data_IF_419558912418
#
_entry.id   IF_419558912418
#
_cell.length_a   1.000
_cell.length_b   1.000
_cell.length_c   1.000
_cell.angle_alpha   90.00
_cell.angle_beta   90.00
_cell.angle_gamma   90.00
#
_symmetry.space_group_name_H-M   'P 1'
#
loop_
_entity.id
_entity.type
_entity.pdbx_description
1 polymer ?
#
# COMPACT_ATOMS: atom_id res chain seq x y z
N UNK A 1 1.64 8.48 34.52
CA UNK A 1 2.84 8.36 34.90
C UNK A 1 4.06 7.37 34.53
N UNK A 2 5.17 7.73 33.73
CA UNK A 2 5.67 6.48 32.90
C UNK A 2 7.54 6.80 33.70
N UNK A 3 8.18 6.28 34.32
CA UNK A 3 9.37 6.44 34.68
C UNK A 3 10.46 6.04 33.48
N UNK A 4 10.51 7.31 32.66
CA UNK A 4 11.56 6.91 31.40
C UNK A 4 12.99 6.70 32.41
N UNK A 5 13.52 5.37 32.25
CA UNK A 5 14.84 4.89 32.52
C UNK A 5 15.55 5.91 31.60
N UNK A 6 16.79 6.24 32.55
CA UNK A 6 18.65 7.15 32.03
C UNK A 6 19.01 6.73 30.77
N UNK A 7 18.99 5.16 30.63
CA UNK A 7 19.47 4.71 29.62
C UNK A 7 18.58 5.09 27.91
N UNK A 8 17.62 4.73 28.02
CA UNK A 8 16.67 4.79 27.16
C UNK A 8 16.93 6.75 26.71
N UNK A 9 16.79 8.12 27.54
CA UNK A 9 17.36 9.16 26.98
C UNK A 9 18.56 9.12 26.57
N UNK A 10 19.62 8.45 26.52
CA UNK A 10 20.92 8.73 26.60
C UNK A 10 20.84 7.93 24.77
N UNK A 11 20.26 6.81 24.85
CA UNK A 11 20.02 5.67 23.40
C UNK A 11 19.40 6.58 22.56
N UNK A 12 18.09 7.56 23.04
CA UNK A 12 17.54 8.16 21.98
C UNK A 12 18.09 9.19 21.80
N UNK A 13 18.99 10.41 22.40
CA UNK A 13 19.44 11.38 22.20
C UNK A 13 21.00 11.06 21.15
N UNK A 14 21.35 9.57 21.18
CA UNK A 14 22.56 9.40 20.15
C UNK A 14 21.98 9.23 18.97
N UNK A 15 20.73 8.59 19.05
CA UNK A 15 20.06 8.34 17.41
C UNK A 15 19.59 9.36 17.11
N UNK A 16 19.03 10.42 18.34
CA UNK A 16 18.52 11.66 16.99
C UNK A 16 19.57 12.92 16.80
N UNK A 17 21.52 12.47 16.94
CA UNK A 17 21.97 13.14 16.27
C UNK A 17 22.62 12.21 15.27
N UNK A 18 22.46 11.23 14.71
CA UNK A 18 22.95 10.46 13.53
C UNK A 18 21.70 10.83 12.69
N UNK A 19 20.80 10.57 13.13
CA UNK A 19 19.63 10.80 12.14
C UNK A 19 18.81 12.06 11.86
N UNK A 20 18.79 13.32 11.17
CA UNK A 20 18.60 14.28 11.43
C UNK A 20 16.85 14.51 10.94
N UNK A 21 15.61 14.45 11.35
CA UNK A 21 14.33 14.49 11.48
C UNK A 21 13.32 13.28 11.10
N UNK A 22 12.27 13.50 11.76
CA UNK A 22 10.96 13.49 11.11
C UNK A 22 10.25 11.87 11.92
N UNK A 23 11.05 11.03 12.41
CA UNK A 23 10.69 9.58 12.99
C UNK A 23 10.13 9.65 14.72
N UNK A 24 10.36 10.36 15.48
CA UNK A 24 11.29 9.81 16.61
C UNK A 24 9.42 10.58 17.74
N UNK A 25 8.76 10.80 17.23
CA UNK A 25 7.09 11.94 18.09
C UNK A 25 6.23 10.21 17.64
N UNK A 26 6.39 9.48 16.98
CA UNK A 26 5.23 8.35 16.67
C UNK A 26 5.09 6.73 17.23
N UNK A 27 5.47 6.95 18.25
CA UNK A 27 5.87 5.86 19.13
C UNK A 27 4.46 5.93 20.42
N UNK A 28 3.41 5.32 20.01
CA UNK A 28 2.50 4.89 20.75
C UNK A 28 0.99 5.97 20.47
N UNK A 29 0.47 5.74 19.27
CA UNK A 29 -0.74 5.71 19.25
C UNK A 29 -1.28 4.29 18.83
N UNK A 30 -2.73 3.89 19.21
CA UNK A 30 -3.18 3.00 18.19
C UNK A 30 -3.18 2.98 17.16
N UNK A 31 -2.14 1.31 16.61
CA UNK A 31 -2.31 1.42 14.91
C UNK A 31 -3.03 0.50 15.17
N UNK A 32 -3.98 1.32 13.71
CA UNK A 32 -5.22 0.78 12.81
C UNK A 32 -4.25 0.41 11.49
N UNK A 33 -4.00 -0.88 11.41
CA UNK A 33 -3.39 -1.41 10.01
C UNK A 33 -4.41 -2.24 9.37
N UNK A 34 -4.82 -1.79 8.23
CA UNK A 34 -5.56 -2.37 7.40
C UNK A 34 -5.34 -3.16 6.33
N UNK A 35 -5.20 -4.76 5.83
CA UNK A 35 -4.61 -5.01 4.42
C UNK A 35 -5.27 -5.76 3.73
N UNK A 36 -5.08 -5.50 2.66
CA UNK A 36 -6.01 -5.34 1.37
C UNK A 36 -5.65 -6.61 0.42
N UNK A 37 -6.61 -7.70 -0.45
CA UNK A 37 -5.90 -8.93 -1.12
C UNK A 37 -6.36 -8.13 -2.43
N UNK A 38 -5.90 -8.47 -3.71
CA UNK A 38 -6.78 -8.04 -4.72
C UNK A 38 -7.73 -8.23 -5.33
N UNK A 39 -8.92 -8.05 -5.82
CA UNK A 39 -9.83 -8.17 -6.14
C UNK A 39 -9.79 -8.42 -7.97
N UNK A 40 -9.71 -9.69 -8.31
CA UNK A 40 -9.42 -10.14 -9.65
C UNK A 40 -10.89 -10.47 -10.18
N UNK A 41 -11.31 -9.84 -11.00
CA UNK A 41 -12.71 -10.41 -11.83
C UNK A 41 -12.70 -12.04 -11.90
N UNK A 42 -13.39 -13.05 -12.17
CA UNK A 42 -13.89 -14.03 -12.29
C UNK A 42 -13.68 -14.57 -13.19
N UNK A 43 -12.94 -15.88 -14.02
CA UNK A 43 -12.02 -16.37 -15.53
C UNK A 43 -13.11 -16.53 -16.21
N UNK A 44 -14.71 -16.41 -16.03
CA UNK A 44 -15.71 -16.90 -17.10
C UNK A 44 -15.70 -15.37 -18.03
N UNK A 45 -15.26 -14.17 -17.54
CA UNK A 45 -15.44 -13.05 -18.38
C UNK A 45 -13.96 -12.99 -19.09
N UNK A 46 -13.36 -13.89 -19.11
CA UNK A 46 -11.83 -13.64 -20.10
C UNK A 46 -11.96 -13.20 -21.33
N UNK A 47 -13.18 -12.87 -21.99
CA UNK A 47 -13.28 -12.27 -23.63
C UNK A 47 -12.42 -11.02 -23.83
N UNK A 48 -12.33 -10.10 -22.93
CA UNK A 48 -11.46 -8.54 -23.09
C UNK A 48 -9.87 -8.66 -22.02
N UNK A 49 -9.45 -8.48 -23.31
CA UNK A 49 -7.83 -7.68 -22.87
C UNK A 49 -8.23 -6.48 -21.03
N UNK A 50 -7.66 -6.13 -20.04
CA UNK A 50 -7.96 -5.86 -18.91
C UNK A 50 -7.69 -4.30 -19.20
N UNK A 51 -8.73 -3.44 -19.36
CA UNK A 51 -8.65 -1.78 -20.07
C UNK A 51 -7.99 -0.96 -18.93
N UNK A 52 -8.71 -1.47 -17.82
CA UNK A 52 -8.71 -0.81 -16.55
C UNK A 52 -7.29 -1.06 -15.60
N UNK A 53 -6.18 0.17 -15.43
CA UNK A 53 -5.07 -0.45 -14.98
C UNK A 53 -5.10 -0.73 -13.47
N UNK A 54 -6.13 0.25 -12.90
CA UNK A 54 -6.70 0.49 -11.39
C UNK A 54 -6.96 -0.92 -10.97
N UNK A 55 -5.79 -1.47 -9.85
CA UNK A 55 -5.79 -2.56 -8.81
C UNK A 55 -7.15 -2.12 -7.84
N UNK A 56 -8.22 -3.08 -7.92
CA UNK A 56 -8.98 -3.13 -7.05
C UNK A 56 -8.97 -3.71 -5.90
N UNK A 57 -9.36 -3.41 -4.60
CA UNK A 57 -8.77 -3.85 -3.42
C UNK A 57 -10.11 -4.38 -2.62
N UNK A 58 -10.18 -6.04 -2.37
CA UNK A 58 -11.12 -5.89 -1.15
C UNK A 58 -10.36 -6.08 0.54
N UNK A 59 -11.48 -5.49 1.28
CA UNK A 59 -10.99 -6.10 2.64
C UNK A 59 -11.85 -7.13 3.09
N UNK A 60 -11.04 -7.92 4.17
CA UNK A 60 -12.10 -9.48 4.71
C UNK A 60 -12.09 -8.73 6.06
N UNK A 61 -13.65 -8.58 6.05
CA UNK A 61 -14.11 -8.67 7.72
C UNK A 61 -13.91 -10.22 8.47
N UNK A 62 -13.59 -11.07 8.34
CA UNK A 62 -12.25 -12.42 8.62
C UNK A 62 -11.43 -12.39 9.16
N UNK A 63 -10.58 -10.85 8.46
CA UNK A 63 -9.06 -10.59 8.68
C UNK A 63 -9.44 -9.72 10.78
N UNK A 64 -10.13 -9.95 10.95
CA UNK A 64 -10.52 -9.20 12.40
C UNK A 64 -10.16 -7.50 12.71
N UNK A 65 -10.42 -6.38 11.58
CA UNK A 65 -9.90 -5.40 11.50
C UNK A 65 -11.11 -4.32 11.08
N UNK A 66 -11.12 -2.97 12.03
CA UNK A 66 -12.44 -2.40 12.47
C UNK A 66 -12.16 -1.38 11.02
N UNK A 67 -13.15 -1.67 10.14
CA UNK A 67 -13.66 -0.29 9.12
C UNK A 67 -14.51 0.83 9.95
N UNK A 68 -14.57 0.08 10.94
CA UNK A 68 -15.39 1.62 12.13
C UNK A 68 -14.83 2.71 11.91
N UNK A 69 -13.26 2.84 12.26
CA UNK A 69 -12.32 4.02 12.31
C UNK A 69 -10.87 4.16 11.76
N UNK A 70 -11.20 3.44 10.59
CA UNK A 70 -9.79 3.63 9.43
C UNK A 70 -10.37 3.73 8.33
N UNK A 71 -9.40 3.46 6.93
CA UNK A 71 -9.62 3.81 6.01
C UNK A 71 -10.54 2.60 5.19
N UNK A 72 -11.53 3.61 4.47
CA UNK A 72 -12.76 2.78 3.93
C UNK A 72 -12.17 2.31 2.53
N UNK A 73 -13.11 1.97 1.86
CA UNK A 73 -13.18 1.21 0.19
C UNK A 73 -14.22 1.70 -0.01
N UNK A 74 -13.77 2.71 -1.18
CA UNK A 74 -14.22 3.18 -2.30
C UNK A 74 -14.30 2.77 -3.45
N UNK A 75 -15.34 1.61 -4.36
CA UNK A 75 -15.14 0.65 -5.40
C UNK A 75 -13.49 0.40 -5.44
N UNK A 76 -13.59 -0.58 -4.21
CA UNK A 76 -11.69 -1.23 -4.25
C UNK A 76 -10.88 -0.41 -4.02
N UNK A 77 -10.63 1.10 -3.74
CA UNK A 77 -9.90 1.97 -3.65
C UNK A 77 -10.06 2.49 -2.16
N UNK A 78 -8.94 2.99 -1.49
CA UNK A 78 -8.81 3.17 -0.47
C UNK A 78 -8.56 4.67 -0.28
N UNK A 79 -9.89 4.95 0.04
CA UNK A 79 -10.42 6.27 1.18
C UNK A 79 -9.97 6.64 2.36
N UNK A 80 -9.33 7.98 2.67
CA UNK A 80 -8.67 8.34 4.04
C UNK A 80 -9.41 8.54 4.49
N UNK A 81 -10.19 8.56 6.06
CA UNK A 81 -10.82 9.12 7.10
C UNK A 81 -10.62 9.97 7.94
N UNK A 82 -9.23 10.16 7.78
CA UNK A 82 -8.42 11.09 9.46
C UNK A 82 -7.15 11.74 8.32
N UNK A 83 -6.95 12.95 8.71
CA UNK A 83 -5.65 13.38 8.58
C UNK A 83 -4.67 12.45 9.37
N UNK A 84 -2.92 12.61 8.62
CA UNK A 84 -2.08 12.33 9.15
C UNK A 84 -0.83 11.37 8.75
N UNK A 85 0.20 11.58 9.43
CA UNK A 85 1.19 10.22 9.07
C UNK A 85 0.71 9.10 8.59
N UNK A 86 0.48 8.69 7.50
CA UNK A 86 0.24 7.04 7.66
C UNK A 86 1.74 6.50 6.92
N UNK A 87 2.07 4.83 6.88
CA UNK A 87 3.00 3.94 7.03
C UNK A 87 1.86 2.96 6.02
N UNK A 88 2.25 3.39 4.67
CA UNK A 88 1.63 2.43 3.51
C UNK A 88 2.90 1.43 3.19
N UNK A 89 2.34 0.20 2.64
CA UNK A 89 3.53 -0.82 2.55
C UNK A 89 2.21 -1.87 1.51
N UNK A 90 3.08 -2.18 0.51
CA UNK A 90 2.62 -3.10 -0.60
C UNK A 90 3.22 -3.52 -1.20
N UNK A 91 2.73 -5.11 -1.22
CA UNK A 91 3.59 -6.06 -2.49
C UNK A 91 2.82 -6.60 -3.28
N UNK A 92 2.92 -6.22 -4.78
CA UNK A 92 2.46 -7.43 -5.50
C UNK A 92 3.42 -8.49 -6.46
N UNK A 93 2.74 -9.48 -6.57
CA UNK A 93 3.10 -10.19 -7.48
C UNK A 93 2.49 -10.70 -8.40
N UNK A 94 3.01 -10.74 -9.74
CA UNK A 94 2.40 -10.82 -11.25
C UNK A 94 1.74 -12.38 -10.88
N UNK A 95 0.48 -12.71 -11.66
CA UNK A 95 -0.07 -14.19 -11.83
C UNK A 95 1.00 -15.00 -13.00
N UNK A 96 1.00 -15.96 -12.90
CA UNK A 96 1.92 -16.74 -13.88
C UNK A 96 3.31 -16.70 -14.02
N UNK A 97 3.64 -16.53 -12.83
CA UNK A 97 5.40 -16.16 -12.42
C UNK A 97 6.34 -17.19 -12.99
N UNK A 98 5.61 -18.55 -12.21
CA UNK A 98 5.75 -20.22 -12.59
C UNK A 98 6.24 -20.86 -13.42
N UNK A 99 5.34 -19.87 -15.08
CA UNK A 99 5.47 -20.81 -15.64
C UNK A 99 6.62 -19.74 -17.25
N UNK A 100 7.56 -20.72 -17.67
CA UNK A 100 8.64 -20.45 -17.98
C UNK A 100 8.34 -20.12 -20.00
N UNK A 101 7.10 -20.06 -20.47
CA UNK A 101 6.11 -19.61 -21.20
C UNK A 101 5.95 -17.98 -21.01
N UNK A 102 6.52 -16.78 -20.31
CA UNK A 102 6.61 -15.87 -20.34
C UNK A 102 6.49 -15.09 -21.94
N UNK A 103 5.53 -14.96 -22.42
CA UNK A 103 4.88 -14.26 -24.04
C UNK A 103 4.90 -12.80 -23.40
N UNK A 104 4.28 -12.33 -22.48
CA UNK A 104 4.91 -10.88 -22.36
C UNK A 104 5.48 -10.31 -21.40
N UNK A 105 6.99 -10.15 -21.46
CA UNK A 105 7.98 -9.90 -20.40
C UNK A 105 7.61 -8.72 -19.82
N UNK A 106 7.53 -8.90 -18.65
CA UNK A 106 7.32 -7.66 -17.77
C UNK A 106 8.31 -6.27 -17.51
N UNK A 107 9.21 -6.60 -18.48
CA UNK A 107 10.48 -5.42 -18.47
C UNK A 107 9.75 -3.80 -18.41
N UNK A 108 8.85 -3.55 -18.99
CA UNK A 108 8.20 -2.31 -18.13
C UNK A 108 7.01 -2.12 -17.69
N UNK A 109 6.63 -3.59 -16.47
CA UNK A 109 5.56 -3.14 -16.00
C UNK A 109 5.74 -2.68 -14.80
N UNK A 110 5.38 -1.41 -14.39
CA UNK A 110 5.01 -0.83 -12.93
C UNK A 110 3.92 -1.03 -12.51
N UNK A 111 4.24 -0.50 -11.01
CA UNK A 111 3.05 -0.47 -10.26
C UNK A 111 3.05 0.74 -9.47
N UNK A 112 2.35 1.57 -9.33
CA UNK A 112 2.56 3.13 -8.81
C UNK A 112 0.90 3.05 -8.10
N UNK A 113 1.56 3.41 -6.69
CA UNK A 113 0.29 4.55 -6.05
C UNK A 113 0.63 5.36 -5.98
N UNK A 114 -0.46 6.29 -5.85
CA UNK A 114 -1.15 7.52 -6.27
C UNK A 114 -2.40 7.90 -5.39
N UNK A 115 -2.29 9.28 -5.13
CA UNK A 115 -3.46 10.19 -4.80
C UNK A 115 -4.12 10.74 -6.07
N UNK A 116 -5.51 9.75 -6.36
CA UNK A 116 -6.29 10.22 -7.37
C UNK A 116 -7.34 11.22 -7.31
N UNK A 117 -7.62 11.19 -6.01
CA UNK A 117 -8.78 12.47 -5.63
C UNK A 117 -8.06 12.97 -4.21
N UNK A 118 -8.79 14.18 -4.14
CA UNK A 118 -9.53 15.13 -4.93
C UNK A 118 -8.76 15.93 -6.18
N UNK A 119 -7.59 15.41 -6.54
CA UNK A 119 -6.88 16.39 -7.23
C UNK A 119 -7.35 15.53 -8.80
N UNK A 120 -7.21 16.59 -9.65
CA UNK A 120 -7.19 16.74 -10.98
C UNK A 120 -6.09 16.10 -11.90
N UNK A 121 -5.15 15.71 -11.38
CA UNK A 121 -3.91 15.25 -11.58
C UNK A 121 -3.48 14.15 -10.57
N UNK A 122 -3.28 12.75 -10.93
CA UNK A 122 -2.46 11.76 -9.92
C UNK A 122 -1.61 12.53 -9.13
N UNK A 123 -1.48 12.29 -7.76
CA UNK A 123 -0.11 12.57 -7.45
C UNK A 123 1.03 11.09 -7.07
N UNK A 124 1.72 10.82 -7.73
CA UNK A 124 2.92 9.57 -7.68
C UNK A 124 3.28 9.29 -6.29
N UNK A 125 2.31 8.50 -4.84
CA UNK A 125 3.60 8.20 -3.86
C UNK A 125 4.35 7.48 -3.68
N UNK A 126 4.03 6.21 -4.64
CA UNK A 126 5.10 5.33 -5.20
C UNK A 126 5.02 5.02 -6.73
N UNK A 127 6.09 4.30 -6.99
CA UNK A 127 6.80 3.96 -8.15
C UNK A 127 7.70 2.97 -8.36
N UNK A 128 7.25 1.46 -8.62
CA UNK A 128 7.75 0.47 -8.58
C UNK A 128 7.65 -0.06 -9.81
N UNK A 129 8.90 -0.42 -10.47
CA UNK A 129 8.96 -0.93 -11.65
C UNK A 129 9.41 -3.13 -11.12
N UNK A 130 8.73 -3.53 -12.17
CA UNK A 130 9.58 -5.04 -12.14
C UNK A 130 10.51 -5.20 -12.35
N UNK A 131 11.16 -4.72 -13.68
CA UNK A 131 12.32 -4.60 -14.38
C UNK A 131 12.40 -6.55 -14.86
N UNK A 132 13.16 -7.50 -14.38
CA UNK A 132 13.36 -9.09 -14.82
C UNK A 132 12.77 -9.72 -13.41
N UNK A 133 12.14 -8.58 -12.44
CA UNK A 133 11.37 -9.65 -11.47
C UNK A 133 9.93 -10.23 -11.62
N UNK A 134 9.39 -10.43 -10.35
CA UNK A 134 7.84 -11.27 -10.41
C UNK A 134 7.04 -10.30 -9.54
N UNK A 135 7.96 -9.33 -8.53
CA UNK A 135 7.04 -9.19 -7.49
C UNK A 135 8.21 -7.77 -6.66
N UNK A 136 7.23 -6.74 -6.82
CA UNK A 136 7.93 -5.91 -6.21
C UNK A 136 7.21 -5.84 -4.61
N UNK A 137 8.08 -5.05 -3.96
CA UNK A 137 7.41 -4.46 -2.86
C UNK A 137 8.08 -3.65 -2.49
N UNK A 138 7.27 -2.04 -1.46
CA UNK A 138 7.82 -1.02 -0.81
C UNK A 138 6.76 -0.70 0.27
N UNK A 139 7.55 0.05 0.99
CA UNK A 139 6.86 0.78 2.35
C UNK A 139 7.02 2.49 2.28
N UNK A 140 6.36 3.43 2.49
CA UNK A 140 6.58 4.60 2.68
C UNK A 140 5.65 5.15 3.67
N UNK A 141 6.34 6.17 4.44
CA UNK A 141 5.76 6.93 5.48
C UNK A 141 5.57 8.30 4.19
N UNK A 142 4.37 9.08 4.81
CA UNK A 142 3.40 9.80 3.95
C UNK A 142 2.73 10.89 4.77
N UNK A 143 2.64 12.23 4.88
CA UNK A 143 0.92 12.67 4.80
C UNK A 143 0.00 12.21 3.85
N UNK A 144 -1.18 11.95 4.49
CA UNK A 144 -2.44 12.07 3.42
C UNK A 144 -3.72 12.47 4.39
N UNK A 145 -4.39 13.62 3.77
CA UNK A 145 -5.29 14.44 4.17
C UNK A 145 -6.38 13.80 4.27
N UNK A 146 -7.86 13.92 4.95
CA UNK A 146 -9.08 13.15 4.84
C UNK A 146 -9.78 13.22 3.78
N UNK A 147 -10.27 12.39 3.11
CA UNK A 147 -11.30 12.33 1.99
C UNK A 147 -10.28 11.86 0.42
N UNK A 148 -8.57 12.22 0.68
CA UNK A 148 -7.82 11.25 -0.22
C UNK A 148 -8.09 10.01 -0.62
N UNK A 149 -8.01 9.74 -2.20
CA UNK A 149 -8.65 8.01 -2.97
C UNK A 149 -7.01 7.39 -3.15
N UNK A 150 -6.43 6.53 -2.86
CA UNK A 150 -5.77 6.43 -3.20
C UNK A 150 -6.09 5.56 -3.92
N UNK A 151 -5.10 5.14 -5.46
CA UNK A 151 -4.99 4.21 -6.37
C UNK A 151 -3.78 3.46 -6.72
N UNK A 152 -4.28 2.23 -6.65
CA UNK A 152 -2.84 1.55 -7.29
C UNK A 152 -2.80 1.00 -8.70
N UNK A 153 -1.86 1.52 -9.42
CA UNK A 153 -2.43 0.84 -10.97
C UNK A 153 -1.00 0.39 -11.19
N UNK A 154 -1.70 -1.14 -12.11
CA UNK A 154 -0.58 -1.95 -12.62
C UNK A 154 -0.51 -1.60 -14.28
N UNK A 155 0.79 -1.07 -14.84
CA UNK A 155 0.72 -0.84 -16.14
C UNK A 155 0.84 -1.94 -16.82
N UNK A 156 0.26 -2.45 -18.19
CA UNK A 156 0.05 -3.40 -19.28
C UNK A 156 -0.90 -3.84 -18.43
N UNK A 157 -1.53 -4.77 -19.54
CA UNK A 157 -3.32 -5.73 -19.05
C UNK A 157 -2.33 -7.03 -18.24
N UNK A 158 -1.76 -6.83 -17.11
CA UNK A 158 -1.02 -7.85 -16.23
C UNK A 158 -2.17 -8.32 -15.05
N UNK A 159 -2.14 -9.32 -14.77
CA UNK A 159 -2.58 -9.92 -13.70
C UNK A 159 -1.97 -10.01 -12.29
N UNK A 160 -2.34 -9.42 -11.11
CA UNK A 160 -1.36 -9.78 -10.03
C UNK A 160 -2.39 -11.04 -9.41
N UNK A 161 -1.14 -12.10 -8.42
CA UNK A 161 -1.84 -13.20 -8.11
C UNK A 161 -2.50 -13.07 -7.15
N UNK A 162 -3.74 -13.90 -6.62
CA UNK A 162 -4.73 -14.10 -6.32
C UNK A 162 -4.23 -14.74 -4.68
N UNK A 163 -3.13 -14.91 -4.44
CA UNK A 163 -2.64 -15.06 -3.27
C UNK A 163 -2.28 -13.69 -2.29
N UNK A 164 -3.52 -13.64 -0.88
CA UNK A 164 -3.05 -12.93 -0.01
C UNK A 164 -1.91 -12.86 0.80
N UNK A 165 -0.75 -13.64 0.96
CA UNK A 165 0.55 -13.22 1.26
C UNK A 165 1.88 -13.26 0.27
N UNK A 166 1.27 -13.31 -1.08
CA UNK A 166 2.00 -13.02 -2.47
C UNK A 166 1.42 -11.20 -2.87
N UNK A 167 0.62 -10.84 -3.15
CA UNK A 167 -0.30 -9.67 -3.37
C UNK A 167 -1.08 -9.17 -2.09
N UNK A 168 -0.86 -8.23 -1.26
CA UNK A 168 -1.38 -6.84 -0.40
C UNK A 168 -0.73 -5.77 -0.90
N UNK A 169 -2.05 -5.00 0.04
CA UNK A 169 -1.61 -3.43 -0.18
C UNK A 169 -2.30 -3.19 1.22
N UNK A 170 -1.69 -2.34 2.41
CA UNK A 170 -1.57 -2.05 3.22
C UNK A 170 -1.84 -0.45 3.76
N UNK A 171 -2.09 0.43 4.76
CA UNK A 171 -2.10 1.32 5.65
C UNK A 171 -2.19 1.14 6.71
N UNK A 172 -1.46 1.96 7.53
CA UNK A 172 -1.48 2.34 9.21
C UNK A 172 -1.52 3.47 9.23
N UNK A 173 -2.24 4.27 10.25
CA UNK A 173 -1.98 5.60 11.07
C UNK A 173 -1.12 5.61 11.75
N UNK A 174 -0.25 6.39 11.89
CA UNK A 174 1.11 6.43 12.99
C UNK A 174 0.76 7.59 13.52
N UNK A 175 0.46 8.95 13.33
CA UNK A 175 0.33 9.94 14.15
C UNK A 175 -0.65 10.79 13.59
N UNK A 176 -1.22 11.80 14.25
CA UNK A 176 -1.81 13.03 13.46
C UNK A 176 -1.12 14.10 12.78
#
# INVERSE_FOLDING_TARGET
MCIISHILYIIIYIISHLYPFDIYMCMVCHAVSLNLHPSIPSPTALSGSRQDPRLRWQGSPALGRSFVHGPELDNGQLRIQRDGIYRLHIQVTLANCSFSTWTAKPHSATLTVAICFPTAHSVSLLRLSFHHGCSVASQRLTFLAHGDILCTNLTQPLLPSRNADETFFGIQWVCP
#
